data_IF_696391404909
#
_entry.id   IF_696391404909
#
_cell.length_a   1.000
_cell.length_b   1.000
_cell.length_c   1.000
_cell.angle_alpha   90.00
_cell.angle_beta   90.00
_cell.angle_gamma   90.00
#
_symmetry.space_group_name_H-M   'P 1'
#
loop_
_entity.id
_entity.type
_entity.pdbx_description
1 polymer ?
#
# COMPACT_ATOMS: atom_id res chain seq x y z
N UNK A 1 -11.11 -8.61 -16.96
CA UNK A 1 -10.55 -8.01 -15.34
C UNK A 1 -10.33 -6.54 -15.29
N UNK A 2 -10.61 -6.37 -14.59
CA UNK A 2 -10.10 -4.31 -13.99
C UNK A 2 -9.23 -4.32 -13.15
N UNK A 3 -7.94 -3.58 -13.48
CA UNK A 3 -6.72 -3.34 -12.73
C UNK A 3 -7.14 -1.84 -12.18
N UNK A 4 -7.09 -1.40 -10.89
CA UNK A 4 -8.16 -0.37 -10.91
C UNK A 4 -6.55 0.46 -9.99
N UNK A 5 -6.37 1.45 -10.07
CA UNK A 5 -5.16 2.09 -9.66
C UNK A 5 -4.01 1.39 -10.03
N UNK A 6 -3.97 1.06 -11.09
CA UNK A 6 -2.52 0.16 -12.05
C UNK A 6 -1.18 0.69 -11.18
N UNK A 7 -1.20 1.78 -11.41
CA UNK A 7 0.45 1.98 -11.27
C UNK A 7 0.85 1.99 -12.70
N UNK A 8 2.41 0.99 -11.90
CA UNK A 8 2.79 0.33 -13.22
C UNK A 8 2.78 -0.69 -13.90
N UNK A 9 1.23 -1.70 -13.53
CA UNK A 9 0.81 -2.33 -14.00
C UNK A 9 0.75 -3.63 -13.27
N UNK A 10 1.57 -3.95 -11.78
CA UNK A 10 1.97 -4.95 -10.97
C UNK A 10 0.57 -6.07 -10.74
N UNK A 11 -0.21 -6.16 -10.57
CA UNK A 11 -1.39 -7.03 -10.99
C UNK A 11 -1.93 -6.95 -11.65
N UNK A 12 -1.92 -6.29 -12.90
CA UNK A 12 -2.25 -7.25 -14.25
C UNK A 12 -1.40 -7.61 -14.91
N UNK A 13 -0.29 -7.73 -14.66
CA UNK A 13 1.11 -8.69 -15.59
C UNK A 13 0.95 -9.89 -14.20
N UNK A 14 0.41 -9.82 -13.18
CA UNK A 14 0.87 -10.67 -12.62
C UNK A 14 0.20 -11.68 -12.43
N UNK A 15 -1.29 -11.23 -12.68
CA UNK A 15 -2.58 -12.28 -13.11
C UNK A 15 -3.00 -12.52 -14.38
N UNK A 16 -2.26 -12.10 -15.29
CA UNK A 16 -2.62 -12.26 -16.68
C UNK A 16 -2.03 -13.64 -17.05
N UNK A 17 -1.38 -14.78 -16.85
CA UNK A 17 -1.00 -15.81 -17.02
C UNK A 17 -2.24 -16.48 -16.48
N UNK A 18 -3.19 -16.52 -15.39
CA UNK A 18 -4.17 -17.08 -15.09
C UNK A 18 -5.58 -16.61 -15.79
N UNK A 19 -5.62 -15.69 -16.44
CA UNK A 19 -6.11 -15.46 -17.60
C UNK A 19 -7.05 -16.67 -18.51
N UNK A 20 -7.99 -16.67 -19.04
CA UNK A 20 -8.40 -17.76 -19.83
C UNK A 20 -8.09 -16.76 -21.52
N UNK A 21 -7.51 -17.89 -22.34
CA UNK A 21 -6.76 -17.20 -23.87
C UNK A 21 -8.26 -16.24 -24.22
N UNK A 22 -7.49 -15.35 -24.97
CA UNK A 22 -8.19 -14.13 -25.56
C UNK A 22 -8.68 -13.20 -24.07
N UNK A 23 -8.97 -13.74 -23.39
CA UNK A 23 -9.22 -12.69 -22.15
C UNK A 23 -8.37 -11.51 -22.07
N UNK A 24 -8.79 -10.47 -21.12
CA UNK A 24 -8.96 -8.83 -21.07
C UNK A 24 -8.28 -8.39 -19.58
N UNK A 25 -7.22 -7.81 -19.60
CA UNK A 25 -6.71 -6.88 -18.62
C UNK A 25 -7.05 -5.06 -18.82
N UNK A 26 -7.91 -4.87 -17.99
CA UNK A 26 -8.09 -3.40 -18.32
C UNK A 26 -7.76 -2.68 -16.94
N UNK A 27 -6.59 -1.83 -17.25
CA UNK A 27 -5.94 -1.34 -16.39
C UNK A 27 -5.90 0.27 -16.61
N UNK A 28 -7.05 0.60 -15.41
CA UNK A 28 -7.12 2.33 -14.80
C UNK A 28 -5.79 2.70 -14.15
N UNK A 29 -5.88 4.16 -13.90
CA UNK A 29 -4.85 4.88 -13.25
C UNK A 29 -5.22 6.34 -13.71
N UNK A 30 -5.40 7.34 -13.16
CA UNK A 30 -5.30 8.80 -13.04
C UNK A 30 -4.08 9.48 -13.95
N UNK A 31 -2.57 8.54 -13.14
CA UNK A 31 -1.13 8.99 -13.29
C UNK A 31 -0.78 8.89 -15.08
N UNK A 32 -1.14 9.35 -16.16
CA UNK A 32 -0.92 9.15 -17.62
C UNK A 32 0.72 8.22 -17.82
N UNK A 33 1.64 9.31 -16.54
CA UNK A 33 3.54 8.62 -16.59
C UNK A 33 3.06 7.19 -16.58
N UNK A 34 1.96 7.04 -15.27
CA UNK A 34 2.54 5.66 -14.58
C UNK A 34 2.12 4.61 -15.76
N UNK A 35 0.81 5.13 -16.32
CA UNK A 35 0.13 4.10 -17.33
C UNK A 35 0.85 4.03 -18.88
N UNK A 36 2.09 4.42 -19.28
CA UNK A 36 3.14 4.82 -20.35
C UNK A 36 3.69 3.31 -19.64
N UNK A 37 4.41 4.17 -18.74
CA UNK A 37 5.29 2.83 -17.91
C UNK A 37 4.56 1.48 -17.58
N UNK A 38 3.30 1.44 -17.62
CA UNK A 38 2.65 -0.12 -17.37
C UNK A 38 2.17 -0.94 -18.83
N UNK A 39 2.45 -0.08 -20.17
CA UNK A 39 2.80 -0.28 -21.17
C UNK A 39 3.33 -0.64 -21.67
N UNK A 40 4.73 0.04 -21.50
CA UNK A 40 5.76 -0.73 -21.72
C UNK A 40 5.73 -2.10 -21.29
N UNK A 41 5.63 -2.16 -19.75
CA UNK A 41 6.14 -3.78 -19.04
C UNK A 41 4.97 -4.67 -20.17
N UNK A 42 4.30 -4.58 -19.94
CA UNK A 42 3.24 -4.73 -20.82
C UNK A 42 4.01 -5.55 -21.96
N UNK A 43 3.77 -4.58 -22.74
CA UNK A 43 4.55 -5.40 -23.99
C UNK A 43 5.89 -6.10 -23.93
N UNK A 44 6.48 -6.35 -22.88
CA UNK A 44 7.75 -7.16 -22.91
C UNK A 44 6.71 -8.72 -22.06
N UNK A 45 5.60 -9.19 -22.03
CA UNK A 45 4.11 -9.76 -21.01
C UNK A 45 4.40 -11.01 -22.34
N UNK A 46 4.33 -12.25 -22.12
CA UNK A 46 4.35 -13.60 -22.99
C UNK A 46 2.73 -14.16 -22.50
N UNK A 47 1.67 -12.92 -21.90
CA UNK A 47 0.80 -14.03 -21.98
C UNK A 47 -0.24 -13.67 -23.23
N UNK A 48 -1.36 -14.65 -23.00
CA UNK A 48 -2.08 -14.48 -24.34
C UNK A 48 -3.34 -13.86 -24.00
N UNK A 49 -2.83 -13.01 -23.28
CA UNK A 49 -4.48 -12.32 -22.71
C UNK A 49 -3.95 -10.27 -23.52
N UNK A 50 -5.12 -9.47 -23.82
CA UNK A 50 -4.88 -8.44 -24.14
C UNK A 50 -4.57 -7.57 -22.92
N UNK A 51 -3.84 -6.27 -23.23
CA UNK A 51 -4.16 -5.45 -22.11
C UNK A 51 -4.71 -4.07 -22.80
N UNK A 52 -5.53 -3.37 -22.05
CA UNK A 52 -6.08 -1.97 -21.98
C UNK A 52 -5.45 -1.09 -20.96
N UNK A 53 -4.97 0.36 -21.57
CA UNK A 53 -4.40 1.53 -20.49
C UNK A 53 -5.67 2.36 -20.99
N UNK A 54 -5.80 2.72 -20.08
CA UNK A 54 -7.57 4.20 -19.48
C UNK A 54 -6.81 5.05 -18.34
N UNK A 55 -6.64 6.03 -18.78
CA UNK A 55 -6.63 7.25 -18.00
C UNK A 55 -8.32 7.62 -17.31
N UNK A 56 -8.22 7.38 -16.16
CA UNK A 56 -9.43 7.86 -15.34
C UNK A 56 -9.68 7.59 -13.73
N UNK A 57 -10.41 8.22 -13.20
CA UNK A 57 -10.44 8.28 -11.87
C UNK A 57 -11.08 6.99 -10.88
N UNK A 58 -10.28 6.50 -9.30
CA UNK A 58 -11.32 5.37 -9.20
C UNK A 58 -12.62 5.75 -8.54
N UNK A 59 -12.96 6.51 -8.47
CA UNK A 59 -13.95 7.33 -8.19
C UNK A 59 -15.05 7.32 -9.11
N UNK A 60 -14.91 6.98 -10.69
CA UNK A 60 -15.61 7.37 -11.69
C UNK A 60 -14.86 6.69 -12.71
N UNK A 61 -14.97 5.18 -12.67
CA UNK A 61 -14.20 4.13 -13.68
C UNK A 61 -15.04 4.60 -15.17
N UNK A 62 -14.00 4.60 -15.99
CA UNK A 62 -14.61 5.09 -17.07
C UNK A 62 -14.81 2.99 -17.67
N UNK A 63 -15.75 2.51 -17.40
CA UNK A 63 -16.28 1.38 -17.82
C UNK A 63 -17.56 1.00 -17.78
N UNK A 64 -18.25 0.47 -18.27
CA UNK A 64 -20.05 0.16 -18.28
C UNK A 64 -20.29 -0.67 -17.38
N UNK A 65 -21.54 -0.55 -16.98
CA UNK A 65 -21.65 -1.95 -15.67
C UNK A 65 -21.49 -3.22 -16.18
N UNK A 66 -21.09 -4.25 -15.31
CA UNK A 66 -21.21 -5.61 -15.51
C UNK A 66 -19.83 -5.53 -16.91
N UNK A 67 -19.33 -4.98 -16.96
CA UNK A 67 -18.04 -5.36 -18.15
C UNK A 67 -17.17 -5.74 -17.88
N UNK A 68 -16.98 -6.57 -16.66
CA UNK A 68 -15.55 -7.46 -16.16
C UNK A 68 -16.42 -8.47 -15.19
N UNK A 69 -15.17 -9.50 -15.70
CA UNK A 69 -15.72 -10.92 -14.53
C UNK A 69 -14.75 -10.75 -13.07
N UNK A 70 -13.70 -9.71 -12.77
CA UNK A 70 -13.27 -9.27 -11.57
C UNK A 70 -12.69 -8.27 -12.02
N UNK A 71 -12.50 -7.54 -10.42
CA UNK A 71 -12.07 -6.06 -9.94
C UNK A 71 -10.97 -6.55 -8.94
N UNK A 72 -9.78 -5.67 -9.53
CA UNK A 72 -8.69 -5.64 -8.17
C UNK A 72 -8.21 -4.24 -8.06
N UNK A 73 -8.19 -4.03 -6.86
CA UNK A 73 -6.73 -2.77 -6.07
C UNK A 73 -5.99 -3.34 -5.52
N UNK A 74 -4.73 -2.64 -5.74
CA UNK A 74 -3.59 -2.99 -4.57
C UNK A 74 -3.05 -1.49 -3.86
N UNK A 75 -3.14 -1.19 -2.47
CA UNK A 75 -2.49 0.19 -2.32
C UNK A 75 -3.01 1.31 -3.17
N UNK A 76 -4.53 1.06 -3.19
CA UNK A 76 -5.32 2.26 -3.67
C UNK A 76 -5.77 3.17 -2.97
N UNK A 77 -6.61 1.90 -1.85
CA UNK A 77 -8.04 2.63 -0.93
C UNK A 77 -7.53 3.36 -0.24
N UNK A 78 -6.14 2.99 0.10
CA UNK A 78 -5.58 3.53 1.57
C UNK A 78 -4.89 5.43 1.22
N UNK A 79 -5.10 5.38 0.03
CA UNK A 79 -4.38 7.22 -0.61
C UNK A 79 -5.75 7.48 -1.04
N UNK A 80 -7.45 7.16 -0.93
CA UNK A 80 -8.26 7.92 -0.99
C UNK A 80 -8.94 8.49 -0.22
N UNK A 81 -9.93 9.87 0.09
CA UNK A 81 -10.57 10.64 0.84
C UNK A 81 -12.05 9.56 0.85
N UNK A 82 -11.98 8.85 -0.19
CA UNK A 82 -13.62 8.22 -0.15
C UNK A 82 -13.19 7.05 -0.47
N UNK A 83 -12.64 6.18 -0.21
CA UNK A 83 -12.20 4.86 -0.18
C UNK A 83 -13.88 4.11 -1.04
N UNK A 84 -14.98 3.75 0.01
CA UNK A 84 -15.99 3.50 -0.53
C UNK A 84 -16.87 3.71 -1.66
N UNK A 85 -16.01 4.77 -2.25
CA UNK A 85 -17.26 4.97 -3.69
C UNK A 85 -16.07 4.54 -4.53
N UNK A 86 -14.59 4.18 -4.27
CA UNK A 86 -13.86 3.54 -5.31
C UNK A 86 -14.39 2.28 -5.41
N UNK A 87 -14.54 1.65 -3.68
CA UNK A 87 -15.25 0.48 -3.92
C UNK A 87 -16.63 0.16 -4.43
N UNK A 88 -17.35 1.20 -4.56
CA UNK A 88 -18.76 0.65 -4.95
C UNK A 88 -18.30 0.85 -6.68
N UNK A 89 -17.95 1.99 -7.42
CA UNK A 89 -17.29 1.47 -8.05
C UNK A 89 -16.87 0.23 -9.28
N UNK A 90 -15.72 -0.23 -8.23
CA UNK A 90 -15.69 -1.77 -8.74
C UNK A 90 -16.76 -2.92 -8.34
N UNK A 91 -17.60 -2.47 -8.03
CA UNK A 91 -18.83 -3.57 -7.39
C UNK A 91 -19.50 -3.21 -8.72
N UNK A 92 -19.45 -2.03 -9.32
CA UNK A 92 -21.04 -1.21 -10.11
C UNK A 92 -20.22 -2.25 -11.38
N UNK A 93 -18.87 -2.06 -11.85
CA UNK A 93 -18.54 -2.63 -13.28
C UNK A 93 -18.14 -4.48 -13.07
N UNK A 94 -17.95 -5.09 -12.08
CA UNK A 94 -18.22 -6.11 -12.12
C UNK A 94 -19.64 -6.90 -12.26
N UNK A 95 -19.50 -7.79 -13.18
CA UNK A 95 -20.97 -8.48 -13.13
C UNK A 95 -21.32 -9.64 -12.34
N UNK A 96 -22.70 -9.89 -12.30
CA UNK A 96 -23.34 -10.66 -10.98
C UNK A 96 -22.54 -12.14 -11.32
N UNK A 97 -22.38 -12.39 -10.09
CA UNK A 97 -21.30 -13.68 -9.75
C UNK A 97 -20.16 -13.96 -9.97
N UNK A 98 -19.41 -12.24 -9.94
CA UNK A 98 -17.84 -11.64 -10.40
C UNK A 98 -16.97 -11.54 -8.72
N UNK A 99 -16.33 -11.21 -8.90
CA UNK A 99 -15.78 -10.86 -7.80
C UNK A 99 -14.66 -9.35 -7.74
N UNK A 100 -14.59 -9.18 -6.35
CA UNK A 100 -14.73 -8.01 -5.95
C UNK A 100 -12.88 -8.55 -5.34
N UNK A 101 -11.52 -7.86 -5.61
CA UNK A 101 -10.71 -8.47 -4.84
C UNK A 101 -9.23 -7.11 -4.31
N UNK A 102 -9.35 -6.88 -2.91
CA UNK A 102 -8.89 -5.58 -2.45
C UNK A 102 -7.62 -6.45 -1.94
N UNK A 103 -6.49 -5.63 -2.00
CA UNK A 103 -5.46 -5.71 -1.49
C UNK A 103 -4.27 -4.19 -0.67
N UNK A 104 -4.74 -4.20 0.72
CA UNK A 104 -4.58 -2.99 1.37
C UNK A 104 -4.02 -2.84 2.42
N UNK A 105 -3.01 -2.51 2.77
CA UNK A 105 -2.01 -2.11 4.02
C UNK A 105 -3.15 -2.21 5.34
N UNK A 106 -2.34 -2.40 6.46
CA UNK A 106 -2.60 -1.78 7.73
C UNK A 106 -1.39 -1.13 8.31
N UNK A 107 -0.96 -0.48 7.91
CA UNK A 107 0.31 0.74 8.63
C UNK A 107 -0.60 1.75 9.61
N UNK A 108 -1.33 1.11 10.58
CA UNK A 108 -1.66 1.36 11.87
C UNK A 108 -0.36 1.89 12.41
N UNK A 109 -0.02 3.02 13.43
CA UNK A 109 1.23 2.73 14.19
C UNK A 109 0.72 1.53 15.51
N UNK A 110 1.84 1.04 15.83
CA UNK A 110 2.05 0.17 17.02
C UNK A 110 2.33 -1.20 16.04
N UNK A 111 3.16 -1.51 15.37
CA UNK A 111 3.69 -2.65 14.77
C UNK A 111 4.53 -2.36 15.68
N UNK A 112 5.68 -3.39 16.23
CA UNK A 112 6.81 -3.70 16.50
C UNK A 112 7.87 -4.30 15.03
N UNK A 113 9.35 -3.23 15.54
CA UNK A 113 10.15 -3.89 14.41
C UNK A 113 11.34 -4.23 14.71
N UNK A 114 11.81 -5.32 15.32
CA UNK A 114 13.18 -5.30 16.10
C UNK A 114 14.44 -4.51 15.07
N UNK A 115 15.32 -4.01 15.82
CA UNK A 115 16.28 -3.30 15.01
C UNK A 115 17.48 -3.28 15.92
N UNK A 116 19.03 -4.11 15.75
CA UNK A 116 19.51 -4.09 16.67
C UNK A 116 20.57 -3.21 16.83
N UNK A 117 20.71 -1.83 16.71
CA UNK A 117 21.16 -0.75 16.61
C UNK A 117 20.88 0.42 17.95
N UNK A 118 19.42 -0.12 18.32
CA UNK A 118 18.89 0.50 19.73
C UNK A 118 18.29 -0.42 20.42
N UNK A 119 18.17 -0.03 21.55
CA UNK A 119 17.09 -0.52 22.48
C UNK A 119 15.78 0.33 22.42
N UNK A 120 14.94 0.01 22.68
CA UNK A 120 13.45 1.07 22.62
C UNK A 120 13.37 0.65 24.71
N UNK A 121 13.61 1.92 25.65
CA UNK A 121 12.88 2.47 26.63
C UNK A 121 11.31 2.31 26.31
N UNK A 122 10.97 1.99 27.53
CA UNK A 122 9.12 1.84 27.51
C UNK A 122 8.81 2.97 27.24
N UNK A 123 9.50 4.21 27.86
CA UNK A 123 9.25 6.13 27.32
C UNK A 123 9.10 5.98 25.93
N UNK A 124 10.71 5.76 25.27
CA UNK A 124 10.35 5.22 23.92
C UNK A 124 9.52 5.05 23.23
N UNK A 125 8.73 3.72 23.48
CA UNK A 125 7.72 3.09 22.79
C UNK A 125 6.74 3.56 22.94
N UNK A 126 6.32 4.49 24.15
CA UNK A 126 5.34 5.28 23.95
C UNK A 126 5.34 6.16 23.61
N UNK A 127 6.32 7.23 23.24
CA UNK A 127 6.59 8.25 22.93
C UNK A 127 6.24 8.18 20.95
N UNK A 128 7.14 6.99 20.43
CA UNK A 128 6.80 6.98 19.34
C UNK A 128 5.36 6.58 18.50
N UNK A 129 5.03 5.56 19.23
CA UNK A 129 3.25 5.41 19.39
C UNK A 129 2.36 6.64 19.34
N UNK A 130 2.58 7.32 20.36
CA UNK A 130 2.06 8.34 20.38
C UNK A 130 2.28 9.59 18.83
N UNK A 131 3.38 9.40 18.58
CA UNK A 131 3.82 10.41 17.34
C UNK A 131 3.35 9.78 16.21
N UNK A 132 3.33 8.83 16.08
CA UNK A 132 2.44 8.14 14.53
C UNK A 132 1.15 7.87 14.75
N UNK A 133 0.33 7.90 16.24
CA UNK A 133 -0.63 8.01 15.83
C UNK A 133 -1.40 9.38 15.47
N UNK A 134 -0.78 10.36 16.28
CA UNK A 134 -0.81 11.70 15.83
C UNK A 134 -0.94 12.07 14.61
N UNK A 135 0.23 11.58 14.05
CA UNK A 135 0.49 11.73 12.58
C UNK A 135 -0.49 11.05 11.55
N UNK A 136 -0.62 10.02 11.77
CA UNK A 136 -2.19 8.89 11.42
C UNK A 136 -3.64 9.97 11.60
N UNK A 137 -4.14 10.29 12.24
CA UNK A 137 -4.95 10.83 12.53
C UNK A 137 -5.25 12.01 12.01
N UNK A 138 -3.58 13.16 11.77
CA UNK A 138 -3.88 14.50 11.09
C UNK A 138 -4.01 13.71 9.37
N UNK A 139 -3.17 13.17 8.83
CA UNK A 139 -3.20 12.35 7.88
C UNK A 139 -4.86 12.59 7.45
N UNK A 140 -5.43 11.52 8.15
CA UNK A 140 -7.06 11.46 7.54
C UNK A 140 -7.71 12.97 7.85
N UNK A 141 -7.47 13.60 8.69
CA UNK A 141 -8.11 15.32 9.09
C UNK A 141 -7.64 16.07 7.84
N UNK A 142 -6.41 15.59 7.15
CA UNK A 142 -6.18 16.49 6.00
C UNK A 142 -6.89 15.75 4.84
N UNK A 143 -7.37 14.45 4.85
CA UNK A 143 -8.09 14.08 3.72
C UNK A 143 -7.70 13.15 2.44
N UNK A 144 -6.33 12.91 3.51
CA UNK A 144 -5.29 11.99 2.39
C UNK A 144 -5.45 10.74 2.48
N UNK A 145 -6.36 10.12 3.23
CA UNK A 145 -7.01 9.03 3.04
C UNK A 145 -6.42 8.28 4.23
N UNK A 146 -6.73 6.73 4.81
CA UNK A 146 -6.54 5.92 5.73
C UNK A 146 -5.52 4.85 4.97
N UNK A 147 -4.23 5.01 5.95
CA UNK A 147 -3.32 4.16 5.99
C UNK A 147 -3.48 2.86 6.55
N UNK A 148 -4.37 2.47 7.17
CA UNK A 148 -4.78 1.43 7.97
C UNK A 148 -6.45 1.20 7.17
N UNK A 149 -6.12 1.20 5.87
CA UNK A 149 -8.02 1.23 5.26
C UNK A 149 -8.14 -0.70 5.43
N UNK A 150 -7.14 -1.15 5.65
CA UNK A 150 -7.59 -2.77 4.93
C UNK A 150 -8.00 -3.19 5.98
N UNK A 151 -7.82 -2.88 7.44
CA UNK A 151 -9.18 -3.49 8.21
C UNK A 151 -10.67 -3.12 8.09
N UNK A 152 -10.83 -1.69 7.44
CA UNK A 152 -12.05 -1.65 6.74
C UNK A 152 -12.91 -2.16 6.15
N UNK A 153 -11.92 -2.96 4.95
CA UNK A 153 -12.71 -3.54 3.55
C UNK A 153 -13.56 -4.22 3.67
N UNK A 154 -13.75 -5.39 4.73
CA UNK A 154 -15.11 -6.18 4.75
C UNK A 154 -16.11 -5.41 5.47
N UNK A 155 -16.50 -4.83 6.21
CA UNK A 155 -17.78 -3.55 6.91
C UNK A 155 -17.99 -2.81 5.28
N UNK A 156 -17.38 -2.38 4.49
CA UNK A 156 -17.16 -2.01 3.34
C UNK A 156 -18.25 -2.74 2.04
N UNK A 157 -17.34 -4.11 1.93
CA UNK A 157 -17.78 -4.81 0.94
C UNK A 157 -19.27 -5.32 1.16
N UNK A 158 -19.60 -5.67 2.75
CA UNK A 158 -20.61 -5.91 2.99
C UNK A 158 -22.11 -4.77 3.25
N UNK A 159 -21.77 -3.66 3.09
CA UNK A 159 -22.33 -2.66 2.84
C UNK A 159 -22.67 -2.50 1.62
N UNK A 160 -21.99 -2.73 0.31
CA UNK A 160 -22.15 -2.69 -0.86
C UNK A 160 -22.49 -3.95 -1.65
N UNK A 161 -23.21 -5.04 -0.49
CA UNK A 161 -24.24 -5.74 -1.03
C UNK A 161 -22.86 -6.87 -1.17
N UNK A 162 -21.85 -7.15 -1.09
CA UNK A 162 -21.12 -8.64 -1.85
C UNK A 162 -21.33 -9.73 -0.67
N UNK A 163 -21.04 -10.48 -1.40
CA UNK A 163 -21.65 -11.84 -0.29
C UNK A 163 -20.25 -13.08 -0.73
N UNK A 164 -20.13 -13.86 0.36
CA UNK A 164 -19.28 -14.46 0.54
C UNK A 164 -17.85 -13.74 0.96
N UNK A 165 -17.81 -12.65 1.24
CA UNK A 165 -16.02 -12.00 2.13
C UNK A 165 -15.57 -13.07 2.52
N UNK A 166 -14.46 -13.11 1.97
CA UNK A 166 -13.18 -14.00 2.88
C UNK A 166 -11.93 -13.10 2.65
N UNK A 167 -11.11 -13.54 3.73
CA UNK A 167 -9.63 -12.56 3.93
C UNK A 167 -8.68 -13.36 3.97
N UNK A 168 -7.75 -12.98 3.92
CA UNK A 168 -5.93 -13.09 3.84
C UNK A 168 -4.71 -12.16 4.39
N UNK A 169 -4.01 -12.73 5.31
CA UNK A 169 -3.24 -11.83 5.50
C UNK A 169 -1.77 -11.97 4.76
N UNK A 170 -0.86 -11.13 4.49
CA UNK A 170 0.04 -12.05 3.77
C UNK A 170 0.87 -12.02 5.14
N UNK A 171 1.92 -13.67 4.47
CA UNK A 171 3.04 -14.23 5.63
C UNK A 171 3.98 -13.81 5.40
N UNK A 172 4.68 -12.97 4.93
CA UNK A 172 6.18 -12.19 4.70
C UNK A 172 6.02 -11.48 5.77
N UNK A 173 7.37 -12.24 6.52
CA UNK A 173 8.53 -11.24 7.48
C UNK A 173 9.80 -10.80 6.80
N UNK A 174 9.36 -9.42 6.69
CA UNK A 174 10.77 -8.24 6.31
C UNK A 174 12.39 -8.68 7.55
N UNK A 175 13.43 -9.00 7.07
CA UNK A 175 14.16 -9.36 8.23
C UNK A 175 15.41 -9.03 7.30
N UNK A 176 16.40 -8.38 7.77
CA UNK A 176 18.05 -8.33 7.40
C UNK A 176 18.99 -9.18 8.57
N UNK A 177 19.56 -9.55 7.73
CA UNK A 177 20.62 -10.75 8.39
C UNK A 177 22.05 -11.02 7.57
N UNK A 178 23.00 -10.20 7.96
CA UNK A 178 24.33 -10.63 7.28
C UNK A 178 24.73 -11.62 6.55
N UNK A 179 25.23 -11.91 5.64
CA UNK A 179 25.54 -10.61 4.87
C UNK A 179 24.79 -9.79 3.70
N UNK A 180 23.49 -10.08 3.91
CA UNK A 180 22.19 -9.48 2.53
C UNK A 180 22.42 -9.73 1.42
N UNK A 181 22.73 -10.91 0.81
CA UNK A 181 22.92 -11.71 -0.12
C UNK A 181 21.62 -11.71 -0.96
N UNK A 182 20.68 -12.12 -0.62
CA UNK A 182 19.19 -12.66 -0.99
C UNK A 182 18.94 -11.14 -1.75
N UNK A 183 17.81 -11.32 -2.76
CA UNK A 183 17.29 -10.34 -4.17
C UNK A 183 16.88 -9.59 -2.89
N UNK A 184 15.66 -10.14 -2.09
CA UNK A 184 15.24 -8.90 -1.40
C UNK A 184 15.50 -7.89 -0.37
N UNK A 185 16.59 -8.94 0.82
CA UNK A 185 17.56 -7.64 1.59
C UNK A 185 18.29 -6.96 1.22
N UNK A 186 18.65 -7.28 -0.07
CA UNK A 186 19.57 -6.13 -0.91
C UNK A 186 18.88 -4.83 -1.34
N UNK A 187 17.36 -5.54 -1.19
CA UNK A 187 16.13 -4.30 -1.94
C UNK A 187 15.87 -3.78 -0.48
N UNK A 188 15.96 -4.43 0.78
CA UNK A 188 15.44 -3.37 2.08
C UNK A 188 16.46 -2.79 2.40
N UNK A 189 18.02 -3.50 2.60
CA UNK A 189 19.53 -2.79 2.43
C UNK A 189 19.08 -1.45 1.98
N UNK A 190 19.37 -0.93 0.55
CA UNK A 190 18.94 -0.02 -0.47
C UNK A 190 18.04 1.29 -0.13
N UNK A 191 16.69 0.57 0.19
CA UNK A 191 15.32 1.04 0.56
C UNK A 191 15.40 1.80 1.82
N UNK A 192 16.17 1.31 3.26
CA UNK A 192 16.75 2.18 4.24
C UNK A 192 17.71 3.29 4.17
N UNK A 193 19.15 2.34 3.41
CA UNK A 193 19.94 3.67 3.29
C UNK A 193 19.70 5.07 2.47
N UNK A 194 18.69 5.03 1.12
CA UNK A 194 18.03 5.98 0.15
C UNK A 194 16.85 6.65 1.43
N UNK A 195 15.67 6.34 2.00
CA UNK A 195 15.11 6.83 2.92
C UNK A 195 15.40 7.41 4.05
N UNK A 196 16.74 7.11 4.69
CA UNK A 196 17.58 8.09 5.38
C UNK A 196 18.35 9.16 4.62
N UNK A 197 18.75 8.96 3.30
CA UNK A 197 19.47 9.77 2.78
C UNK A 197 18.81 10.92 2.53
N UNK A 198 17.16 10.79 2.28
CA UNK A 198 16.55 11.65 1.63
C UNK A 198 15.26 12.22 2.69
N UNK A 199 15.40 11.65 3.80
CA UNK A 199 14.91 11.86 4.92
C UNK A 199 13.90 13.39 5.14
N UNK A 200 14.70 14.61 4.43
CA UNK A 200 14.49 16.23 4.40
C UNK A 200 13.50 16.80 3.30
N UNK A 201 13.28 15.60 2.65
CA UNK A 201 12.33 15.40 1.50
C UNK A 201 11.11 15.68 1.82
N UNK A 202 10.94 14.71 3.04
CA UNK A 202 9.35 14.30 3.23
C UNK A 202 8.76 14.89 4.88
N UNK A 203 10.25 15.98 5.54
CA UNK A 203 9.94 16.31 6.88
C UNK A 203 9.14 17.45 6.90
N UNK A 204 8.29 18.22 5.71
CA UNK A 204 7.42 19.05 5.94
C UNK A 204 6.42 18.09 5.66
N UNK A 205 5.90 17.73 4.46
CA UNK A 205 4.45 16.96 4.67
C UNK A 205 4.47 15.96 6.00
N UNK A 206 5.50 15.26 6.70
CA UNK A 206 5.10 14.61 7.64
C UNK A 206 4.54 15.56 9.03
N UNK A 207 5.68 16.68 8.92
CA UNK A 207 4.91 17.80 9.91
C UNK A 207 3.68 18.55 10.11
N UNK A 208 3.22 18.46 9.10
CA UNK A 208 2.28 18.93 8.67
C UNK A 208 1.15 17.65 9.01
N UNK A 209 0.86 16.83 8.50
CA UNK A 209 0.06 15.75 9.43
C UNK A 209 0.30 15.31 10.96
N UNK A 210 1.55 15.72 11.59
CA UNK A 210 1.49 15.75 12.87
C UNK A 210 1.15 16.75 13.55
N UNK A 211 0.98 18.43 12.93
CA UNK A 211 0.29 19.74 13.24
C UNK A 211 -1.43 18.88 13.42
N UNK A 212 -1.65 18.45 12.26
CA UNK A 212 -2.88 18.28 11.63
C UNK A 212 -3.63 17.15 12.63
N UNK A 213 -2.73 16.48 13.31
CA UNK A 213 -3.60 15.50 14.18
C UNK A 213 -3.11 16.27 15.87
N UNK A 214 -2.74 17.27 16.05
CA UNK A 214 -2.68 18.00 17.11
C UNK A 214 -1.52 18.06 18.00
N UNK A 215 -0.42 17.26 17.03
CA UNK A 215 1.01 17.29 17.74
C UNK A 215 1.54 19.11 17.89
N UNK A 216 2.41 19.02 18.27
CA UNK A 216 3.40 21.04 18.47
C UNK A 216 4.43 20.89 17.86
N UNK A 217 4.61 21.58 17.32
CA UNK A 217 5.83 21.48 16.40
C UNK A 217 7.69 21.62 17.41
N UNK A 218 7.58 21.56 18.19
CA UNK A 218 8.97 21.76 19.44
C UNK A 218 8.96 20.21 19.60
N UNK A 219 7.86 19.41 19.91
CA UNK A 219 7.72 18.00 19.88
C UNK A 219 8.32 17.09 18.75
N UNK A 220 7.89 17.66 17.65
CA UNK A 220 8.00 17.16 16.05
C UNK A 220 9.86 17.07 16.08
N UNK A 221 10.19 18.65 16.01
CA UNK A 221 11.69 18.82 16.11
C UNK A 221 12.40 17.76 16.94
N UNK A 222 12.23 17.62 18.25
CA UNK A 222 12.97 16.76 18.87
C UNK A 222 12.48 15.45 18.43
N UNK A 223 11.70 14.72 18.38
CA UNK A 223 11.83 13.47 17.60
C UNK A 223 12.13 13.25 16.32
N UNK A 224 12.29 14.24 15.41
CA UNK A 224 12.85 14.25 13.90
C UNK A 224 14.45 14.64 14.31
N UNK A 225 15.17 15.12 14.93
CA UNK A 225 16.51 14.76 15.36
C UNK A 225 16.52 13.58 15.84
N UNK A 226 15.98 12.45 16.79
CA UNK A 226 16.45 11.00 17.31
C UNK A 226 15.91 10.38 16.22
N UNK A 227 15.44 10.64 15.47
CA UNK A 227 14.77 9.64 14.12
C UNK A 227 16.10 9.44 13.33
N UNK A 228 16.54 11.24 12.92
CA UNK A 228 17.55 10.99 12.42
C UNK A 228 18.87 10.16 12.75
N UNK A 229 19.07 10.28 13.99
CA UNK A 229 20.33 9.87 14.86
C UNK A 229 20.19 7.94 14.87
N UNK A 230 19.24 7.51 15.04
CA UNK A 230 18.49 6.15 14.88
C UNK A 230 18.92 6.05 13.36
N UNK A 231 18.50 6.40 12.63
CA UNK A 231 18.41 6.46 10.75
C UNK A 231 20.13 6.49 10.15
N UNK A 232 21.03 7.40 11.27
CA UNK A 232 22.60 7.57 10.90
C UNK A 232 23.08 6.06 11.61
N UNK A 233 23.12 5.71 12.74
CA UNK A 233 23.26 4.65 13.30
C UNK A 233 23.20 3.01 12.50
N UNK A 234 21.90 2.98 11.96
CA UNK A 234 21.45 1.89 11.14
C UNK A 234 22.33 2.22 9.99
N UNK A 235 22.33 2.79 9.21
CA UNK A 235 23.10 2.98 7.74
C UNK A 235 24.43 2.93 8.37
N UNK A 236 24.96 3.47 9.14
CA UNK A 236 26.62 2.85 9.24
C UNK A 236 26.65 1.40 10.17
N UNK A 237 25.69 0.74 10.50
CA UNK A 237 25.69 -0.32 11.08
C UNK A 237 25.88 -1.46 9.93
N UNK A 238 24.61 -1.14 8.54
CA UNK A 238 24.27 -1.86 7.64
C UNK A 238 25.70 -1.83 6.66
N UNK A 239 26.50 -0.63 6.61
CA UNK A 239 27.63 -0.66 6.24
C UNK A 239 28.77 -1.65 6.70
N UNK A 240 28.82 -1.63 7.93
CA UNK A 240 29.80 -2.34 8.72
C UNK A 240 29.49 -4.25 8.43
N UNK A 241 28.07 -4.36 8.40
CA UNK A 241 27.29 -5.95 8.36
C UNK A 241 27.10 -6.29 9.48
N UNK A 242 26.70 -5.28 10.75
CA UNK A 242 26.05 -5.87 11.78
C UNK A 242 24.81 -5.39 11.95
N UNK A 243 24.34 -5.03 11.48
CA UNK A 243 23.08 -4.74 11.22
C UNK A 243 21.76 -5.86 11.11
N UNK A 244 21.22 -5.86 12.14
CA UNK A 244 19.71 -7.13 12.18
C UNK A 244 18.83 -6.16 12.10
N UNK A 245 17.63 -6.93 11.82
CA UNK A 245 16.40 -6.54 11.83
C UNK A 245 15.44 -7.12 11.33
N UNK A 246 14.08 -7.41 11.87
CA UNK A 246 12.99 -8.06 11.83
C UNK A 246 11.53 -7.74 11.83
N UNK A 247 10.85 -7.76 10.97
CA UNK A 247 8.98 -7.04 11.47
C UNK A 247 8.67 -7.68 10.01
N UNK A 248 7.15 -7.03 10.37
CA UNK A 248 6.10 -7.52 9.80
C UNK A 248 5.33 -6.26 8.89
N UNK A 249 4.93 -5.88 8.34
CA UNK A 249 3.41 -5.05 7.40
C UNK A 249 2.51 -6.34 7.38
N UNK A 250 1.40 -5.50 7.52
CA UNK A 250 0.32 -6.32 8.00
C UNK A 250 -0.30 -5.36 6.24
N UNK A 251 -0.65 -7.00 5.33
CA UNK A 251 -1.22 -6.55 4.26
C UNK A 251 -2.90 -7.87 4.09
N UNK A 252 -4.06 -7.04 4.03
CA UNK A 252 -5.08 -7.58 3.87
C UNK A 252 -5.47 -8.10 2.58
N UNK A 253 -5.41 -9.05 2.39
CA UNK A 253 -6.35 -9.73 0.60
C UNK A 253 -7.69 -9.87 0.85
N UNK A 254 -8.58 -8.88 0.63
CA UNK A 254 -10.44 -9.33 1.04
C UNK A 254 -10.76 -9.52 -0.46
N UNK A 255 -11.26 -10.72 -0.67
CA UNK A 255 -12.52 -10.65 -1.38
C UNK A 255 -13.83 -10.94 -1.18
N UNK A 256 -14.75 -10.61 -2.21
CA UNK A 256 -16.00 -10.68 -2.15
C UNK A 256 -16.95 -10.68 -3.48
N UNK A 257 -18.05 -11.72 -3.50
CA UNK A 257 -18.53 -12.03 -4.72
C UNK A 257 -19.69 -10.96 -4.79
N UNK A 258 -19.82 -10.31 -6.10
CA UNK A 258 -21.19 -9.98 -6.50
C UNK A 258 -22.46 -10.82 -6.55
N UNK A 259 -23.43 -10.55 -5.77
CA UNK A 259 -24.66 -11.64 -5.91
C UNK A 259 -25.08 -12.01 -7.73
N UNK A 260 -25.03 -12.73 -7.54
CA UNK A 260 -26.02 -13.58 -8.80
C UNK A 260 -27.58 -13.21 -8.90
N UNK A 261 -28.59 -12.77 -10.10
CA UNK A 261 -29.43 -12.15 -10.39
C UNK A 261 -30.60 -12.93 -10.06
#
# INVERSE_FOLDING_TARGET
MLDLGCGYGYIGRTYAPYISPGGRVVCVDREEPLLAEARARAAESTTECSFEFVCGEAGSVPLADEAVDAAFCQTLLMHLAEPEKCLAEMVRVVRPGGVVVCHEPDNSPGGYTYVSTYELEFEDVLEEARAGWTSYFGRKARGLGDSAVGTHIPEMMHRLGLVGIDGRQNEKVYFLVPPYDTPIQRHFKKMIVENYARREEWKEEILENYLAGGGRPEEFERLWEKWGERGKDMAASLERGDFFMAGAGNFYIFTGRKPEK
#
